data_IF_945133906136
#
_entry.id   IF_945133906136
#
_cell.length_a   1.000
_cell.length_b   1.000
_cell.length_c   1.000
_cell.angle_alpha   90.00
_cell.angle_beta   90.00
_cell.angle_gamma   90.00
#
_symmetry.space_group_name_H-M   'P 1'
#
loop_
_entity.id
_entity.type
_entity.pdbx_description
1 polymer ?
#
# COMPACT_ATOMS: atom_id res chain seq x y z
N UNK A 1 26.71 -12.25 31.13
CA UNK A 1 24.92 -11.38 31.10
C UNK A 1 25.22 -10.25 30.16
N UNK A 2 26.43 -9.40 29.97
CA UNK A 2 26.58 -7.96 29.15
C UNK A 2 26.96 -8.52 27.75
N UNK A 3 27.67 -8.98 27.62
CA UNK A 3 27.21 -9.48 25.59
C UNK A 3 26.60 -9.35 24.99
N UNK A 4 25.31 -10.50 25.48
CA UNK A 4 23.83 -10.62 24.75
C UNK A 4 23.27 -9.20 25.03
N UNK A 5 23.47 -8.84 25.69
CA UNK A 5 22.47 -6.99 25.73
C UNK A 5 23.10 -5.98 24.42
N UNK A 6 24.58 -6.55 25.08
CA UNK A 6 25.50 -5.68 23.61
C UNK A 6 25.09 -5.89 21.92
N UNK A 7 24.91 -7.39 21.85
CA UNK A 7 24.51 -7.96 20.75
C UNK A 7 23.20 -7.94 20.16
N UNK A 8 22.27 -7.70 21.08
CA UNK A 8 21.00 -7.48 20.92
C UNK A 8 20.67 -5.93 20.20
N UNK A 9 21.40 -4.83 20.50
CA UNK A 9 21.02 -3.31 19.83
C UNK A 9 21.40 -4.04 17.73
N UNK A 10 22.80 -3.77 17.69
CA UNK A 10 23.11 -4.17 16.63
C UNK A 10 22.27 -5.42 15.74
N UNK A 11 21.95 -6.53 16.35
CA UNK A 11 21.06 -7.45 15.76
C UNK A 11 19.63 -7.09 15.49
N UNK A 12 18.68 -6.20 16.52
CA UNK A 12 18.01 -5.64 15.77
C UNK A 12 17.89 -4.14 15.12
N UNK A 13 18.80 -3.16 15.22
CA UNK A 13 19.18 -2.42 13.71
C UNK A 13 19.28 -3.16 12.27
N UNK A 14 20.52 -4.33 12.28
CA UNK A 14 20.17 -5.01 10.75
C UNK A 14 19.05 -5.48 10.65
N UNK A 15 18.20 -5.86 11.36
CA UNK A 15 16.73 -6.73 11.73
C UNK A 15 15.36 -5.24 10.94
N UNK A 16 15.96 -4.35 11.30
CA UNK A 16 14.68 -3.33 10.90
C UNK A 16 15.27 -2.53 9.38
N UNK A 17 16.61 -2.55 9.63
CA UNK A 17 16.98 -2.07 8.36
C UNK A 17 16.81 -3.01 7.29
N UNK A 18 17.16 -4.06 7.56
CA UNK A 18 16.88 -5.73 6.01
C UNK A 18 15.58 -5.40 5.71
N UNK A 19 14.19 -5.88 6.88
CA UNK A 19 13.47 -5.47 6.34
C UNK A 19 12.48 -4.23 5.74
N UNK A 20 13.58 -3.32 6.03
CA UNK A 20 12.62 -1.94 5.28
C UNK A 20 13.71 -1.78 4.27
N UNK A 21 14.90 -2.23 3.90
CA UNK A 21 15.23 -2.77 2.34
C UNK A 21 14.45 -3.68 1.83
N UNK A 22 13.67 -4.42 2.20
CA UNK A 22 13.31 -5.87 1.51
C UNK A 22 12.04 -5.35 1.05
N UNK A 23 10.82 -3.83 2.05
CA UNK A 23 9.84 -3.67 2.00
C UNK A 23 10.14 -3.03 0.97
N UNK A 24 11.52 -2.10 0.44
CA UNK A 24 11.57 -1.24 -0.80
C UNK A 24 11.52 -1.88 -1.72
N UNK A 25 12.46 -2.79 -2.27
CA UNK A 25 12.36 -3.68 -2.89
C UNK A 25 11.25 -4.20 -3.84
N UNK A 26 10.82 -4.88 -2.85
CA UNK A 26 9.80 -6.18 -3.23
C UNK A 26 8.39 -5.48 -2.74
N UNK A 27 8.10 -3.94 -2.58
CA UNK A 27 6.85 -4.18 -1.85
C UNK A 27 6.49 -4.52 -0.35
N UNK A 28 5.96 -3.57 0.57
CA UNK A 28 5.49 -4.11 2.16
C UNK A 28 4.08 -3.46 2.49
N UNK A 29 3.26 -4.95 2.49
CA UNK A 29 1.57 -4.22 2.71
C UNK A 29 1.28 -5.41 3.53
N UNK A 30 -0.17 -5.58 3.77
CA UNK A 30 -0.76 -6.60 3.95
C UNK A 30 -1.86 -6.24 2.78
N UNK A 31 -1.89 -7.95 1.78
CA UNK A 31 -3.17 -7.40 0.72
C UNK A 31 -3.93 -7.17 1.21
N UNK A 32 -4.68 -7.40 2.38
CA UNK A 32 -6.20 -7.37 3.32
C UNK A 32 -6.52 -5.54 3.37
N UNK A 33 -5.38 -4.73 3.27
CA UNK A 33 -5.61 -3.48 3.78
C UNK A 33 -5.53 -2.78 2.83
N UNK A 34 -4.83 -2.90 1.42
CA UNK A 34 -4.75 -2.10 0.10
C UNK A 34 -5.81 -2.75 -1.00
N UNK A 35 -6.82 -4.38 -1.05
CA UNK A 35 -7.45 -5.01 -1.44
C UNK A 35 -9.29 -4.24 -1.19
N UNK A 36 -9.78 -3.53 -2.18
CA UNK A 36 -10.81 -3.58 -1.95
C UNK A 36 -11.87 -4.89 -2.73
N UNK A 37 -11.90 -5.65 -2.21
CA UNK A 37 -13.18 -7.08 -2.77
C UNK A 37 -14.16 -6.47 -3.19
N UNK A 38 -14.97 -7.14 -4.02
CA UNK A 38 -16.29 -6.80 -4.66
C UNK A 38 -16.52 -5.27 -5.29
N UNK A 39 -15.51 -4.68 -5.69
CA UNK A 39 -15.93 -3.82 -6.58
C UNK A 39 -16.98 -3.91 -7.55
N UNK A 40 -17.96 -3.53 -7.77
CA UNK A 40 -18.85 -3.14 -8.81
C UNK A 40 -18.42 -3.27 -10.38
N UNK A 41 -18.48 -4.09 -11.39
CA UNK A 41 -18.14 -4.44 -12.62
C UNK A 41 -17.95 -3.27 -13.18
N UNK A 42 -18.74 -1.91 -13.51
CA UNK A 42 -19.42 -0.57 -13.62
C UNK A 42 -17.63 0.33 -13.07
N UNK A 43 -17.23 0.14 -11.59
CA UNK A 43 -15.99 0.82 -11.50
C UNK A 43 -15.14 0.57 -11.59
N UNK A 44 -14.77 -1.38 -12.23
CA UNK A 44 -13.67 -1.91 -12.24
C UNK A 44 -13.20 -1.62 -13.63
N UNK A 45 -14.16 -1.32 -14.88
CA UNK A 45 -14.12 -1.06 -16.19
C UNK A 45 -13.66 0.33 -16.41
N UNK A 46 -14.57 1.39 -15.26
CA UNK A 46 -14.06 3.19 -15.73
C UNK A 46 -14.20 3.40 -14.37
N UNK A 47 -12.78 3.27 -13.72
CA UNK A 47 -12.69 3.86 -12.78
C UNK A 47 -12.49 5.81 -12.43
N UNK A 48 -12.06 6.03 -13.56
CA UNK A 48 -11.99 7.44 -14.04
C UNK A 48 -13.37 8.29 -13.70
N UNK A 49 -14.54 7.30 -13.85
CA UNK A 49 -16.30 8.11 -13.88
C UNK A 49 -16.23 7.82 -12.31
N UNK A 50 -15.86 7.23 -11.51
CA UNK A 50 -16.29 7.31 -10.07
C UNK A 50 -15.80 7.68 -9.09
N UNK A 51 -14.00 8.10 -9.70
CA UNK A 51 -13.37 8.63 -8.80
C UNK A 51 -13.76 10.11 -8.41
N UNK A 52 -13.98 10.44 -7.06
CA UNK A 52 -14.25 12.10 -6.69
C UNK A 52 -13.89 13.24 -7.04
N UNK A 53 -14.42 13.71 -8.35
CA UNK A 53 -13.50 15.00 -8.89
C UNK A 53 -13.33 16.24 -7.54
N UNK A 54 -12.16 16.37 -7.27
CA UNK A 54 -12.19 17.56 -6.07
C UNK A 54 -11.56 18.79 -6.79
N UNK A 55 -11.87 18.44 -8.08
CA UNK A 55 -12.20 19.91 -8.83
C UNK A 55 -13.13 20.15 -9.70
N UNK A 56 -13.97 21.57 -10.10
CA UNK A 56 -15.04 21.75 -10.34
C UNK A 56 -14.55 21.32 -12.32
N UNK A 57 -14.58 19.91 -12.53
CA UNK A 57 -14.28 19.24 -13.83
C UNK A 57 -15.61 18.33 -14.31
N UNK A 58 -16.86 19.15 -14.74
CA UNK A 58 -17.55 18.07 -15.27
C UNK A 58 -17.37 17.79 -16.32
N UNK A 59 -16.94 16.43 -16.29
CA UNK A 59 -17.23 15.25 -17.53
C UNK A 59 -18.26 14.65 -17.83
N UNK A 60 -19.05 14.64 -18.52
CA UNK A 60 -19.89 13.40 -19.54
C UNK A 60 -19.63 12.55 -19.06
N UNK A 61 -20.52 11.77 -18.06
CA UNK A 61 -20.33 10.30 -17.56
C UNK A 61 -21.54 9.73 -18.43
N UNK A 62 -22.35 9.84 -19.28
CA UNK A 62 -23.16 9.10 -20.50
C UNK A 62 -22.44 8.08 -21.09
N UNK A 63 -23.00 6.81 -21.20
CA UNK A 63 -23.04 5.45 -22.71
C UNK A 63 -22.97 4.43 -21.34
N UNK A 64 -23.93 3.64 -21.22
CA UNK A 64 -24.41 2.42 -22.31
C UNK A 64 -25.98 2.79 -22.10
#
# INVERSE_FOLDING_TARGET
>A
MNLVKRLLYPAYVLWISGYLTYNNFYGGGSNEVDEVENVPKTVRENPGVYRSHYTNFMRYSGGK
#
